data_IF_544423488872
#
_entry.id   IF_544423488872
#
_cell.length_a   1.000
_cell.length_b   1.000
_cell.length_c   1.000
_cell.angle_alpha   90.00
_cell.angle_beta   90.00
_cell.angle_gamma   90.00
#
_symmetry.space_group_name_H-M   'P 1'
#
loop_
_entity.id
_entity.type
_entity.pdbx_description
1 polymer ?
#
# COMPACT_ATOMS: atom_id res chain seq x y z
N UNK A 1 -20.32 8.36 -0.47
CA UNK A 1 -19.81 8.69 1.20
C UNK A 1 -18.28 9.11 1.20
N UNK A 2 -17.39 9.88 1.24
CA UNK A 2 -16.29 10.01 1.31
C UNK A 2 -15.91 9.69 2.74
N UNK A 3 -14.91 8.81 3.14
CA UNK A 3 -13.94 8.07 4.23
C UNK A 3 -12.71 8.25 4.52
N UNK A 4 -12.14 9.58 5.19
CA UNK A 4 -10.56 9.29 4.98
C UNK A 4 -10.60 8.64 6.27
N UNK A 5 -9.58 7.91 6.43
CA UNK A 5 -8.80 6.59 6.44
C UNK A 5 -8.02 6.90 7.77
N UNK A 6 -8.70 6.66 8.95
CA UNK A 6 -7.76 7.65 10.18
C UNK A 6 -6.23 6.98 10.45
N UNK A 7 -5.75 8.01 10.64
CA UNK A 7 -4.17 7.60 10.92
C UNK A 7 -3.30 7.95 9.29
N UNK A 8 -4.10 8.07 8.37
CA UNK A 8 -3.63 8.25 6.83
C UNK A 8 -4.33 9.75 6.17
N UNK A 9 -3.62 10.19 5.53
CA UNK A 9 -4.08 11.25 4.56
C UNK A 9 -4.39 10.67 3.64
N UNK A 10 -5.34 9.52 3.55
CA UNK A 10 -5.81 9.50 2.30
C UNK A 10 -7.26 9.10 2.34
N UNK A 11 -7.60 9.47 1.09
CA UNK A 11 -9.42 9.49 0.62
C UNK A 11 -9.58 8.37 -0.29
N UNK A 12 -10.73 8.07 1.02
CA UNK A 12 -11.42 6.86 -0.39
C UNK A 12 -12.79 7.37 -0.14
N UNK A 13 -13.46 6.90 -1.72
CA UNK A 13 -14.23 7.31 -2.38
C UNK A 13 -15.19 6.32 -3.10
N UNK A 14 -15.68 5.16 -2.31
CA UNK A 14 -16.24 3.82 -2.46
C UNK A 14 -15.65 3.31 -2.86
N UNK A 15 -14.60 2.58 -4.45
CA UNK A 15 -13.80 1.92 -4.50
C UNK A 15 -12.34 2.86 -5.04
N UNK A 16 -12.79 3.99 -5.38
CA UNK A 16 -11.51 4.95 -5.63
C UNK A 16 -10.67 5.61 -4.36
N UNK A 17 -9.47 5.30 -5.13
CA UNK A 17 -8.55 6.08 -3.49
C UNK A 17 -8.11 7.21 -3.79
N UNK A 18 -7.67 7.82 -3.15
CA UNK A 18 -6.89 9.12 -3.64
C UNK A 18 -5.73 9.59 -2.64
N UNK A 19 -4.63 8.89 -2.68
CA UNK A 19 -3.74 9.56 -1.59
C UNK A 19 -2.82 11.05 -1.85
N UNK A 20 -2.99 11.63 -0.63
CA UNK A 20 -2.28 12.60 -0.44
C UNK A 20 -0.44 12.78 -1.36
N UNK A 21 0.31 13.74 -0.91
CA UNK A 21 1.47 13.66 -1.98
C UNK A 21 2.07 13.27 -1.02
N UNK A 22 2.09 12.99 0.78
CA UNK A 22 3.33 12.60 1.43
C UNK A 22 2.72 10.86 1.73
N UNK A 23 1.47 10.47 1.14
CA UNK A 23 1.18 9.08 1.11
C UNK A 23 1.52 8.26 -0.31
N UNK A 24 1.54 9.52 -0.93
CA UNK A 24 2.45 9.27 -2.82
C UNK A 24 3.39 9.07 -2.70
N UNK A 25 4.29 9.93 -1.53
CA UNK A 25 5.89 9.12 -1.42
C UNK A 25 6.14 8.17 -0.84
N UNK A 26 5.23 7.89 0.36
CA UNK A 26 5.53 6.72 0.97
C UNK A 26 5.25 4.92 0.22
N UNK A 27 4.15 5.49 -0.44
CA UNK A 27 3.49 4.29 -1.61
C UNK A 27 5.04 4.10 -2.66
N UNK A 28 5.18 5.32 -2.85
CA UNK A 28 6.69 4.98 -4.00
C UNK A 28 7.77 4.55 -3.24
N UNK A 29 7.97 4.53 -2.45
CA UNK A 29 9.09 3.85 -1.57
C UNK A 29 9.22 2.65 -1.60
N UNK A 30 7.86 2.10 -1.07
CA UNK A 30 7.11 0.70 -0.41
C UNK A 30 7.50 -0.04 -1.88
N UNK A 31 6.10 0.75 -2.71
CA UNK A 31 6.29 -0.33 -3.71
C UNK A 31 7.19 -0.47 -5.02
N UNK A 32 8.07 0.60 -4.93
CA UNK A 32 9.03 1.12 -6.04
C UNK A 32 8.22 1.90 -7.49
N UNK A 33 6.53 1.99 -7.54
CA UNK A 33 5.60 2.33 -8.33
C UNK A 33 5.83 3.70 -8.33
N UNK A 34 5.91 4.74 -9.57
CA UNK A 34 5.77 5.95 -9.63
C UNK A 34 4.42 6.19 -9.83
N UNK A 35 3.45 5.24 -10.61
CA UNK A 35 1.80 5.53 -10.60
C UNK A 35 1.27 5.17 -9.35
N UNK A 36 0.30 6.06 -8.83
CA UNK A 36 -0.26 6.18 -7.64
C UNK A 36 -1.25 5.00 -7.95
N UNK A 37 -1.68 4.80 -7.12
CA UNK A 37 -2.99 3.54 -7.48
C UNK A 37 -4.11 4.93 -7.44
N UNK A 38 -5.30 4.58 -8.17
CA UNK A 38 -6.52 4.84 -8.28
C UNK A 38 -7.55 4.06 -7.57
N UNK A 39 -7.49 3.23 -6.89
CA UNK A 39 -8.60 2.14 -6.05
C UNK A 39 -7.42 1.61 -5.03
N UNK A 40 -8.97 1.18 -4.28
CA UNK A 40 -8.48 0.46 -3.01
C UNK A 40 -7.71 -1.14 -3.45
N UNK A 41 -8.20 -1.51 -4.52
CA UNK A 41 -7.61 -2.93 -4.88
C UNK A 41 -6.30 -3.06 -5.62
N UNK A 42 -6.10 -1.41 -6.00
CA UNK A 42 -4.93 -1.51 -7.20
C UNK A 42 -3.55 -0.88 -6.18
N UNK A 43 -4.29 -0.43 -4.80
CA UNK A 43 -3.37 0.07 -4.03
C UNK A 43 -2.77 -1.59 -3.35
N UNK A 44 -3.86 -2.40 -2.32
CA UNK A 44 -3.60 -3.60 -2.19
C UNK A 44 -2.72 -4.69 -2.96
N UNK A 45 -3.18 -4.74 -4.37
CA UNK A 45 -2.11 -5.07 -5.01
C UNK A 45 -0.88 -5.11 -5.16
N UNK A 46 -0.08 -3.67 -5.31
CA UNK A 46 0.75 -3.03 -5.13
C UNK A 46 1.64 -3.99 -3.84
N UNK A 47 0.80 -3.23 -2.78
CA UNK A 47 1.49 -3.70 -1.50
C UNK A 47 1.73 -5.70 -1.64
N UNK A 48 0.92 -5.81 -1.89
CA UNK A 48 1.29 -7.62 -2.01
C UNK A 48 2.16 -8.37 -2.95
N UNK A 49 2.27 -7.29 -4.27
CA UNK A 49 3.60 -7.50 -4.99
C UNK A 49 4.72 -7.30 -4.36
N UNK A 50 5.17 -5.98 -3.65
CA UNK A 50 5.86 -5.73 -2.91
C UNK A 50 6.58 -6.64 -2.33
N UNK A 51 5.55 -7.08 -1.26
CA UNK A 51 5.89 -8.12 -0.06
C UNK A 51 6.35 -9.71 -1.04
N UNK A 52 5.87 -9.42 -2.11
CA UNK A 52 6.18 -11.49 -2.52
C UNK A 52 7.50 -10.65 -2.97
N UNK A 53 7.88 -9.70 -3.72
CA UNK A 53 9.49 -9.61 -4.44
C UNK A 53 10.01 -9.32 -2.87
N UNK A 54 10.05 -9.33 -2.09
CA UNK A 54 10.77 -9.06 -0.76
C UNK A 54 11.39 -10.77 -0.55
N UNK A 55 9.58 -11.61 0.02
CA UNK A 55 10.02 -13.04 -0.25
C UNK A 55 10.96 -13.63 -1.47
N UNK A 56 11.09 -13.24 -2.32
CA UNK A 56 11.33 -14.25 -3.49
C UNK A 56 12.86 -13.89 -3.51
N UNK A 57 13.54 -12.25 -2.90
CA UNK A 57 14.96 -11.79 -3.29
C UNK A 57 15.68 -11.90 -1.69
N UNK A 58 15.13 -12.21 -0.65
CA UNK A 58 15.95 -12.31 0.58
C UNK A 58 14.72 -12.59 1.69
N UNK A 59 15.13 -13.97 2.14
CA UNK A 59 14.55 -14.62 3.24
C UNK A 59 14.80 -14.27 4.71
N UNK A 60 15.55 -13.26 5.04
CA UNK A 60 16.38 -12.53 6.24
C UNK A 60 14.77 -12.48 7.41
N UNK A 61 14.90 -12.02 9.15
CA UNK A 61 14.25 -11.40 9.50
C UNK A 61 13.59 -10.12 9.29
N UNK A 62 15.06 -9.17 8.49
CA UNK A 62 14.37 -8.18 8.13
C UNK A 62 12.93 -7.95 7.01
N UNK A 63 13.49 -8.75 6.18
CA UNK A 63 12.93 -9.02 4.30
C UNK A 63 11.65 -9.24 5.34
N UNK A 64 10.95 -10.25 6.21
CA UNK A 64 10.14 -11.04 6.85
C UNK A 64 9.44 -9.71 7.37
N UNK A 65 10.20 -9.05 8.29
CA UNK A 65 9.84 -8.31 9.20
C UNK A 65 8.65 -7.08 8.13
N UNK A 66 9.57 -6.53 7.15
CA UNK A 66 8.82 -5.21 6.27
C UNK A 66 7.90 -6.20 5.13
N UNK A 67 8.11 -7.88 4.73
CA UNK A 67 6.76 -8.39 4.25
C UNK A 67 5.65 -7.87 5.31
N UNK A 68 5.41 -8.02 6.55
CA UNK A 68 4.58 -8.45 6.98
C UNK A 68 3.92 -6.81 7.54
N UNK A 69 5.31 -5.79 7.18
CA UNK A 69 4.28 -4.70 7.47
C UNK A 69 3.59 -4.17 6.17
N UNK A 70 4.38 -4.43 5.26
CA UNK A 70 3.14 -4.09 3.57
C UNK A 70 2.22 -4.77 4.00
N UNK A 71 1.82 -6.12 4.52
CA UNK A 71 0.61 -6.47 4.17
C UNK A 71 -0.56 -6.02 5.31
N UNK A 72 0.08 -5.41 6.54
CA UNK A 72 -1.03 -4.74 7.25
C UNK A 72 -1.30 -3.84 6.61
N UNK A 73 -0.19 -2.97 5.66
CA UNK A 73 -0.79 -1.49 5.32
C UNK A 73 -2.16 -1.78 4.38
N UNK A 74 -2.31 -3.01 4.28
CA UNK A 74 -3.90 -3.34 3.01
C UNK A 74 -4.75 -2.78 3.97
N UNK A 75 -5.49 -2.42 2.74
CA UNK A 75 -7.35 -1.08 3.21
C UNK A 75 -7.92 -2.91 2.89
N UNK A 76 -9.09 -3.06 3.76
CA UNK A 76 -10.25 -3.64 4.10
C UNK A 76 -11.19 -3.33 2.43
N UNK A 77 -11.50 -3.75 1.56
CA UNK A 77 -12.38 -4.15 0.77
C UNK A 77 -13.53 -3.91 1.01
N UNK A 78 -15.17 -3.28 0.88
CA UNK A 78 -16.08 -3.27 1.06
C UNK A 78 -17.12 -4.40 0.66
#
# INVERSE_FOLDING_TARGET
MVKTIEGTDMIRLGNKLRLADRERHAFRVMTDRTTPPKTVAQYNVALTVAADDLRDGDTSAESRLLQAVLLAERLQEE
#
